data_IF_835832073473
#
_entry.id   IF_835832073473
#
_cell.length_a   1.000
_cell.length_b   1.000
_cell.length_c   1.000
_cell.angle_alpha   90.00
_cell.angle_beta   90.00
_cell.angle_gamma   90.00
#
_symmetry.space_group_name_H-M   'P 1'
#
loop_
_entity.id
_entity.type
_entity.pdbx_description
1 polymer ?
#
# COMPACT_ATOMS: atom_id res chain seq x y z
N UNK A 1 -11.58 -2.47 4.01
CA UNK A 1 -10.72 -3.20 4.11
C UNK A 1 -11.92 -5.00 3.90
N UNK A 2 -11.43 -6.00 3.86
CA UNK A 2 -12.03 -7.28 3.07
C UNK A 2 -11.22 -8.47 3.60
N UNK A 3 -11.54 -9.36 3.94
CA UNK A 3 -11.43 -10.83 4.43
C UNK A 3 -11.31 -11.59 3.35
N UNK A 4 -10.68 -12.15 2.19
CA UNK A 4 -10.70 -12.75 1.12
C UNK A 4 -10.34 -14.22 1.43
N UNK A 5 -11.31 -15.59 0.73
CA UNK A 5 -11.14 -16.43 0.74
C UNK A 5 -11.06 -17.19 -0.67
N UNK A 6 -9.56 -17.61 -0.83
CA UNK A 6 -8.98 -17.43 -2.89
C UNK A 6 -9.62 -19.03 -3.36
N UNK A 7 -10.24 -19.97 -2.02
CA UNK A 7 -10.56 -21.04 -2.69
C UNK A 7 -11.81 -21.07 -3.10
N UNK A 8 -12.93 -19.96 -2.67
CA UNK A 8 -14.18 -19.94 -3.19
C UNK A 8 -14.59 -18.44 -4.24
N UNK A 9 -13.42 -17.78 -3.77
CA UNK A 9 -13.31 -16.14 -4.31
C UNK A 9 -14.65 -15.83 -3.34
N UNK A 10 -15.06 -15.92 -2.72
CA UNK A 10 -15.58 -15.18 -1.51
C UNK A 10 -15.01 -14.21 -0.69
N UNK A 11 -15.95 -12.75 -0.71
CA UNK A 11 -15.34 -11.26 0.02
C UNK A 11 -16.70 -11.41 0.69
N UNK A 12 -15.69 -10.81 2.18
CA UNK A 12 -16.49 -10.37 3.34
C UNK A 12 -15.76 -8.78 4.29
N UNK A 13 -16.28 -8.67 4.94
CA UNK A 13 -16.25 -7.51 5.79
C UNK A 13 -15.24 -8.48 6.92
N UNK A 14 -13.94 -6.92 6.41
CA UNK A 14 -13.00 -7.56 7.24
C UNK A 14 -13.10 -6.81 8.87
N UNK A 15 -13.81 -6.62 9.11
CA UNK A 15 -14.86 -6.46 10.97
C UNK A 15 -15.14 -7.70 11.05
N UNK A 16 -14.52 -7.47 12.73
CA UNK A 16 -15.20 -9.19 13.49
C UNK A 16 -14.40 -9.88 13.20
N UNK A 17 -15.17 -11.42 13.61
CA UNK A 17 -14.24 -12.56 13.56
C UNK A 17 -14.57 -13.05 12.31
N UNK A 18 -13.13 -13.15 11.59
CA UNK A 18 -12.88 -13.65 10.05
C UNK A 18 -12.86 -15.40 10.70
N UNK A 19 -13.94 -16.21 9.76
CA UNK A 19 -13.29 -17.86 9.61
C UNK A 19 -12.46 -18.02 8.95
N UNK A 20 -11.62 -19.16 9.44
CA UNK A 20 -10.63 -19.70 9.26
C UNK A 20 -10.43 -19.94 7.50
N UNK A 21 -9.17 -19.57 6.85
CA UNK A 21 -8.97 -19.79 5.25
C UNK A 21 -9.68 -17.95 4.86
N UNK A 22 -10.16 -17.49 5.70
CA UNK A 22 -9.98 -16.53 4.58
C UNK A 22 -8.83 -15.18 4.77
N UNK A 23 -8.07 -14.36 3.99
CA UNK A 23 -7.07 -13.44 4.29
C UNK A 23 -7.69 -12.20 4.62
N UNK A 24 -6.38 -11.14 5.40
CA UNK A 24 -6.89 -9.71 5.42
C UNK A 24 -6.50 -8.74 4.14
N UNK A 25 -7.29 -8.36 3.16
CA UNK A 25 -6.86 -7.64 2.17
C UNK A 25 -7.52 -5.79 2.29
N UNK A 26 -6.58 -5.34 1.77
CA UNK A 26 -6.98 -3.77 1.23
C UNK A 26 -7.43 -4.13 0.29
N UNK A 27 -8.50 -3.37 -0.09
CA UNK A 27 -9.07 -3.42 -1.92
C UNK A 27 -9.03 -2.12 -2.27
N UNK A 28 -8.94 -1.45 -3.29
CA UNK A 28 -9.12 -0.24 -4.16
C UNK A 28 -10.14 -0.77 -5.15
N UNK A 29 -11.40 0.12 -5.05
CA UNK A 29 -12.05 0.21 -6.62
C UNK A 29 -11.61 1.25 -7.29
N UNK A 30 -11.47 0.03 -8.15
CA UNK A 30 -11.96 0.90 -9.78
C UNK A 30 -13.89 1.67 -9.78
N UNK A 31 -13.86 2.81 -10.37
CA UNK A 31 -14.80 3.13 -10.10
C UNK A 31 -15.51 4.52 -9.07
N UNK A 32 -14.25 4.16 -8.13
CA UNK A 32 -14.87 5.26 -6.83
C UNK A 32 -14.03 6.48 -6.95
N UNK A 33 -14.13 7.20 -8.29
CA UNK A 33 -13.49 8.27 -8.45
C UNK A 33 -14.78 9.42 -8.43
N UNK A 34 -14.36 10.64 -8.10
CA UNK A 34 -15.35 11.80 -7.45
C UNK A 34 -16.70 12.11 -9.01
N UNK A 35 -16.27 11.49 -9.93
CA UNK A 35 -17.28 11.43 -10.98
C UNK A 35 -18.03 10.19 -11.17
N UNK A 36 -17.66 9.11 -10.50
CA UNK A 36 -18.47 7.56 -10.30
C UNK A 36 -18.11 7.24 -12.21
N UNK A 37 -17.45 7.23 -12.64
CA UNK A 37 -16.51 6.78 -13.52
C UNK A 37 -15.54 5.73 -13.41
N UNK A 38 -16.07 4.39 -13.95
CA UNK A 38 -14.64 3.40 -13.79
C UNK A 38 -13.58 3.52 -15.04
N UNK A 39 -12.38 3.80 -13.73
CA UNK A 39 -10.84 4.14 -14.80
C UNK A 39 -10.25 3.13 -14.20
N UNK A 40 -8.70 3.31 -15.20
CA UNK A 40 -8.20 1.61 -15.28
C UNK A 40 -7.23 1.74 -14.18
N UNK A 41 -7.85 2.49 -13.07
CA UNK A 41 -6.57 2.82 -11.68
C UNK A 41 -6.02 1.73 -10.81
N UNK A 42 -7.29 0.39 -10.87
CA UNK A 42 -6.57 -0.98 -10.51
C UNK A 42 -5.63 -1.07 -11.64
N UNK A 43 -5.71 -1.06 -12.27
CA UNK A 43 -4.73 -2.29 -13.17
C UNK A 43 -3.42 -1.10 -13.40
N UNK A 44 -3.55 -0.04 -13.31
CA UNK A 44 -2.10 0.67 -13.45
C UNK A 44 -1.32 0.20 -11.77
N UNK A 45 -2.18 0.43 -10.62
CA UNK A 45 -1.96 0.70 -9.68
C UNK A 45 -0.97 -0.99 -9.57
N UNK A 46 -1.88 -2.21 -10.05
CA UNK A 46 -1.11 -3.12 -10.16
C UNK A 46 -0.09 -3.22 -10.99
N UNK A 47 -0.09 -2.35 -12.17
CA UNK A 47 0.95 -2.89 -12.96
C UNK A 47 2.16 -1.75 -12.01
N UNK A 48 2.52 -0.72 -11.28
CA UNK A 48 3.11 0.02 -10.18
C UNK A 48 3.72 -1.61 -9.28
N UNK A 49 2.78 -1.84 -8.78
CA UNK A 49 3.07 -3.10 -7.84
C UNK A 49 4.31 -3.98 -8.10
N UNK A 50 3.82 -4.54 -9.44
CA UNK A 50 4.66 -5.61 -9.93
C UNK A 50 6.11 -4.48 -10.36
N UNK A 51 5.98 -3.68 -11.12
CA UNK A 51 7.55 -2.94 -11.18
C UNK A 51 8.20 -2.60 -9.80
N UNK A 52 7.56 -2.39 -8.87
CA UNK A 52 8.28 -2.43 -7.96
C UNK A 52 8.77 -3.44 -7.69
N UNK A 53 8.30 -4.64 -7.12
CA UNK A 53 8.22 -5.61 -6.87
C UNK A 53 9.48 -6.76 -7.57
N UNK A 54 10.07 -5.95 -9.27
CA UNK A 54 10.81 -6.15 -10.25
C UNK A 54 12.27 -5.68 -9.87
N UNK A 55 12.41 -3.95 -9.42
CA UNK A 55 12.80 -3.29 -9.01
C UNK A 55 13.96 -3.89 -7.59
N UNK A 56 13.06 -4.75 -6.57
CA UNK A 56 13.04 -5.33 -5.54
C UNK A 56 13.27 -4.45 -4.20
N UNK A 57 11.86 -3.29 -4.73
CA UNK A 57 10.95 -2.90 -3.50
C UNK A 57 10.68 -4.20 -2.74
N UNK A 58 10.54 -4.42 -1.56
CA UNK A 58 9.77 -4.80 -0.15
C UNK A 58 7.76 -4.53 -0.96
N UNK A 59 7.50 -5.64 -1.02
CA UNK A 59 5.95 -5.20 -1.54
C UNK A 59 5.06 -6.60 -0.82
N UNK A 60 3.91 -5.87 -0.58
CA UNK A 60 3.51 -7.02 -0.15
C UNK A 60 2.34 -7.89 -1.09
N UNK A 61 1.88 -9.35 -1.29
CA UNK A 61 1.42 -9.52 -1.88
C UNK A 61 0.02 -8.82 -2.77
N UNK A 62 0.05 -8.59 -4.16
CA UNK A 62 -0.86 -7.94 -4.87
C UNK A 62 -2.05 -8.99 -5.97
N UNK A 63 -2.99 -8.20 -5.97
CA UNK A 63 -4.19 -9.46 -7.46
C UNK A 63 -4.92 -8.16 -7.81
N UNK A 64 -5.40 -8.27 -9.11
CA UNK A 64 -6.57 -8.14 -9.53
C UNK A 64 -7.80 -8.98 -9.09
N UNK A 65 -9.19 -8.23 -8.51
CA UNK A 65 -10.54 -8.53 -8.29
C UNK A 65 -10.81 -7.99 -9.42
N UNK A 66 -11.17 -8.98 -10.72
CA UNK A 66 -12.17 -8.66 -11.84
C UNK A 66 -13.31 -9.03 -11.67
N UNK A 67 -14.53 -8.05 -11.36
CA UNK A 67 -15.93 -8.45 -11.57
C UNK A 67 -16.31 -7.39 -12.75
N UNK A 68 -17.72 -7.72 -13.07
CA UNK A 68 -18.24 -7.04 -14.01
C UNK A 68 -17.34 -6.04 -15.16
N UNK A 69 -16.27 -6.19 -15.50
CA UNK A 69 -15.48 -5.46 -16.31
C UNK A 69 -14.78 -4.70 -15.37
N UNK A 70 -14.66 -4.44 -14.12
CA UNK A 70 -14.00 -3.75 -13.48
C UNK A 70 -12.50 -4.80 -13.00
N UNK A 71 -11.85 -3.91 -12.85
CA UNK A 71 -10.32 -4.48 -12.33
C UNK A 71 -9.97 -4.25 -10.80
N UNK A 72 -10.41 -4.71 -9.72
CA UNK A 72 -10.19 -3.58 -8.36
C UNK A 72 -8.76 -4.40 -8.12
N UNK A 73 -7.59 -2.93 -7.72
CA UNK A 73 -6.68 -3.70 -7.27
C UNK A 73 -6.28 -4.08 -5.36
N UNK A 74 -6.46 -5.11 -5.54
CA UNK A 74 -5.92 -5.61 -4.09
C UNK A 74 -4.15 -5.99 -3.42
N UNK A 75 -4.00 -5.60 -2.34
CA UNK A 75 -2.68 -5.93 -1.39
C UNK A 75 -2.93 -6.81 0.19
N UNK A 76 -2.14 -7.46 0.13
CA UNK A 76 -2.67 -8.21 1.65
C UNK A 76 -1.83 -7.68 2.77
N UNK A 77 -2.72 -7.30 3.29
CA UNK A 77 -2.52 -6.52 4.78
C UNK A 77 -1.06 -7.12 5.50
N UNK A 78 0.01 -6.02 5.74
CA UNK A 78 0.80 -6.06 6.29
C UNK A 78 0.85 -6.32 7.61
N UNK A 79 -0.01 -5.49 8.18
CA UNK A 79 -0.51 -5.09 9.81
C UNK A 79 -1.46 -6.27 10.20
N UNK A 80 -0.86 -7.36 9.92
CA UNK A 80 -1.81 -8.40 10.50
C UNK A 80 -1.20 -9.64 10.23
N UNK A 81 -1.03 -10.37 11.42
CA UNK A 81 -0.38 -11.65 11.98
C UNK A 81 -1.86 -12.78 12.28
N UNK A 82 -2.14 -13.11 11.48
CA UNK A 82 -3.23 -14.04 11.41
C UNK A 82 -4.35 -13.07 12.12
N UNK A 83 -4.98 -13.47 12.87
CA UNK A 83 -6.13 -12.41 13.86
C UNK A 83 -5.81 -11.19 14.30
N UNK A 84 -4.26 -11.66 14.86
CA UNK A 84 -3.77 -10.19 15.12
C UNK A 84 -3.82 -9.11 14.52
N UNK A 85 -3.80 -7.87 15.21
CA UNK A 85 -3.42 -6.48 14.69
C UNK A 85 -2.67 -6.41 15.01
N UNK A 86 -1.47 -5.57 13.99
CA UNK A 86 0.02 -5.40 14.28
C UNK A 86 0.10 -3.68 14.56
N UNK A 87 0.60 -3.09 15.77
CA UNK A 87 0.23 -1.58 15.82
C UNK A 87 1.35 -1.02 14.79
N UNK A 88 0.83 -0.23 14.04
CA UNK A 88 1.29 0.68 12.80
C UNK A 88 0.87 1.81 12.41
N UNK A 89 2.53 2.80 12.54
CA UNK A 89 2.05 4.43 12.16
C UNK A 89 2.64 4.80 10.94
N UNK A 90 2.34 5.28 10.21
CA UNK A 90 2.90 6.34 8.96
C UNK A 90 3.79 6.64 9.15
N UNK A 91 5.12 7.18 8.35
CA UNK A 91 5.83 8.38 8.47
C UNK A 91 5.07 9.57 8.56
N UNK A 92 4.23 10.24 8.58
CA UNK A 92 3.17 11.61 8.62
C UNK A 92 2.79 11.31 10.26
N UNK A 93 2.09 10.25 10.62
CA UNK A 93 2.21 10.15 11.76
C UNK A 93 2.96 9.85 13.03
N UNK A 94 4.23 9.14 12.94
CA UNK A 94 5.44 9.93 13.27
C UNK A 94 6.08 10.79 13.55
N UNK A 95 6.10 11.41 12.61
CA UNK A 95 6.89 12.66 12.79
C UNK A 95 5.94 13.93 12.77
N UNK A 96 4.63 13.42 12.71
CA UNK A 96 3.54 14.74 12.99
C UNK A 96 3.59 15.66 11.77
N UNK A 97 3.97 15.38 10.51
CA UNK A 97 4.02 16.23 9.48
C UNK A 97 2.37 16.26 8.86
N UNK A 98 2.22 17.22 8.59
CA UNK A 98 0.81 17.85 7.43
C UNK A 98 1.03 17.27 6.27
N UNK A 99 0.24 16.01 5.75
CA UNK A 99 0.17 15.84 3.95
C UNK A 99 0.17 16.58 3.28
N UNK A 100 -1.04 17.62 3.62
CA UNK A 100 -1.57 18.31 2.60
C UNK A 100 -0.78 19.79 2.58
N UNK A 101 -0.14 20.21 3.49
CA UNK A 101 0.93 20.95 2.92
C UNK A 101 2.15 20.63 1.74
N UNK A 102 2.21 20.74 0.54
CA UNK A 102 2.74 20.48 -0.78
C UNK A 102 3.96 20.77 -0.72
N UNK A 103 5.02 20.05 -1.19
CA UNK A 103 6.41 20.45 -1.17
C UNK A 103 7.29 20.63 0.52
N UNK A 104 6.55 20.74 1.41
CA UNK A 104 6.68 20.91 2.94
C UNK A 104 7.89 19.76 3.64
N UNK A 105 7.72 18.49 2.50
CA UNK A 105 8.11 17.56 2.98
C UNK A 105 9.23 17.10 1.65
N UNK A 106 10.06 16.40 2.31
CA UNK A 106 11.25 15.92 1.23
C UNK A 106 11.92 14.43 1.52
N UNK A 107 12.73 13.80 1.01
CA UNK A 107 13.00 12.52 1.40
C UNK A 107 14.23 12.68 2.59
N UNK A 108 14.73 13.91 2.69
CA UNK A 108 15.56 13.96 3.65
C UNK A 108 15.15 13.81 5.53
N UNK A 109 13.68 14.24 5.35
CA UNK A 109 13.16 13.92 6.65
C UNK A 109 12.85 11.98 6.35
N UNK A 110 12.50 11.32 5.50
CA UNK A 110 12.25 10.38 5.52
C UNK A 110 13.37 9.69 5.62
N UNK A 111 14.60 10.18 5.42
CA UNK A 111 16.14 9.13 5.60
C UNK A 111 16.15 9.90 7.60
N UNK A 112 16.25 10.82 7.67
CA UNK A 112 16.15 11.44 9.35
C UNK A 112 15.45 10.73 10.09
N UNK A 113 14.17 10.16 9.44
CA UNK A 113 13.21 9.58 10.53
C UNK A 113 13.95 8.33 11.33
N UNK A 114 14.52 7.42 9.84
CA UNK A 114 14.76 6.31 9.65
C UNK A 114 16.02 6.05 10.89
N UNK A 115 17.03 6.97 10.46
CA UNK A 115 18.28 6.63 11.30
C UNK A 115 17.75 7.60 13.20
N UNK A 116 16.22 8.14 13.23
CA UNK A 116 16.09 8.03 14.80
C UNK A 116 15.79 6.90 15.16
N UNK A 117 14.90 6.60 14.65
CA UNK A 117 14.44 4.81 15.24
C UNK A 117 15.45 3.91 15.07
N UNK A 118 16.71 4.28 14.47
CA UNK A 118 17.95 3.14 14.41
C UNK A 118 17.23 1.62 13.47
N UNK A 119 16.63 1.89 12.42
CA UNK A 119 16.23 0.73 11.92
C UNK A 119 17.22 -0.05 11.24
N UNK A 120 18.13 0.23 11.43
CA UNK A 120 19.86 0.16 10.26
C UNK A 120 19.85 0.21 8.77
N UNK A 121 20.74 -0.08 8.35
CA UNK A 121 21.32 -0.14 6.99
C UNK A 121 20.26 -0.75 6.30
N UNK A 122 19.76 -1.91 6.48
CA UNK A 122 19.41 -2.51 5.13
C UNK A 122 17.93 -1.56 4.79
N UNK A 123 16.49 -0.82 6.12
CA UNK A 123 16.05 0.12 5.64
C UNK A 123 16.64 1.37 4.96
N UNK A 124 17.20 1.65 5.30
CA UNK A 124 17.93 2.90 4.44
C UNK A 124 18.08 2.69 2.88
N UNK A 125 18.60 1.38 2.70
CA UNK A 125 18.76 0.85 1.35
C UNK A 125 17.48 0.62 0.77
N UNK A 126 16.39 -0.11 1.02
CA UNK A 126 15.34 0.17 0.68
C UNK A 126 14.45 1.54 0.27
N UNK A 127 14.24 2.30 1.19
CA UNK A 127 14.45 3.76 1.32
C UNK A 127 14.75 4.02 0.41
N UNK A 128 16.03 4.54 0.12
CA UNK A 128 16.70 5.00 -1.10
C UNK A 128 16.16 4.43 -2.63
N UNK A 129 16.04 2.89 -2.84
CA UNK A 129 15.64 2.21 -3.84
C UNK A 129 13.77 3.17 -3.95
N UNK A 130 12.96 3.11 -3.00
CA UNK A 130 12.14 3.28 -3.13
C UNK A 130 11.73 4.73 -4.04
N UNK A 131 12.37 5.79 -3.36
CA UNK A 131 13.01 7.22 -3.76
C UNK A 131 13.39 7.18 -4.71
N UNK A 132 14.28 6.46 -5.46
CA UNK A 132 14.64 6.49 -6.74
C UNK A 132 13.86 5.33 -8.11
N UNK A 133 12.66 5.12 -7.16
CA UNK A 133 11.41 3.90 -8.09
C UNK A 133 10.69 5.21 -8.18
N UNK A 134 10.23 5.66 -6.98
CA UNK A 134 9.25 7.00 -7.60
C UNK A 134 9.61 7.77 -8.46
N UNK A 135 10.61 8.26 -8.45
CA UNK A 135 11.36 9.34 -9.36
C UNK A 135 11.33 9.09 -10.96
N UNK A 136 11.91 7.60 -11.30
CA UNK A 136 11.74 6.74 -12.08
C UNK A 136 10.60 6.89 -12.82
N UNK A 137 9.89 5.66 -12.10
CA UNK A 137 8.17 5.47 -12.49
C UNK A 137 7.30 6.89 -12.59
N UNK A 138 7.49 8.04 -12.13
CA UNK A 138 6.96 8.84 -11.95
C UNK A 138 5.73 9.07 -11.43
N UNK A 139 5.98 8.41 -9.85
CA UNK A 139 4.70 8.44 -9.04
C UNK A 139 5.42 9.69 -8.15
N UNK A 140 3.93 10.34 -8.48
CA UNK A 140 4.02 12.08 -7.57
C UNK A 140 3.37 11.60 -6.50
N UNK A 141 2.44 10.91 -6.28
CA UNK A 141 1.39 10.60 -4.62
C UNK A 141 2.41 9.84 -4.04
N UNK A 142 3.52 10.01 -3.74
CA UNK A 142 4.84 9.74 -2.64
C UNK A 142 4.48 10.80 -1.60
N UNK A 143 3.56 10.84 -0.83
CA UNK A 143 3.86 11.70 0.25
C UNK A 143 3.56 11.45 1.62
N UNK A 144 4.22 11.75 2.56
CA UNK A 144 4.44 11.43 4.07
C UNK A 144 3.85 10.17 4.47
N UNK A 145 1.99 9.89 4.16
CA UNK A 145 1.09 9.26 4.46
C UNK A 145 1.57 7.74 3.74
N UNK A 146 2.14 7.34 2.89
CA UNK A 146 2.92 6.65 1.90
C UNK A 146 3.43 5.83 2.44
#
# INVERSE_FOLDING_TARGET
MISWNRKTNDVMTGQGAVPGGYEPWIIKFDGATENGLPGPFGRIEYAYSLMAKAAGIDMMETQLFEEQGLAHFMTLRFDRSGERKLHTHSLCGLVHADYNLAGAWSYDLYFGAIRQVDLGQSVMDEAFRRMVFNVIACNRDDHTKN
#
